data_IF_008933256717
#
_entry.id   IF_008933256717
#
_cell.length_a   1.000
_cell.length_b   1.000
_cell.length_c   1.000
_cell.angle_alpha   90.00
_cell.angle_beta   90.00
_cell.angle_gamma   90.00
#
_symmetry.space_group_name_H-M   'P 1'
#
loop_
_entity.id
_entity.type
_entity.pdbx_description
1 polymer ?
#
# COMPACT_ATOMS: atom_id res chain seq x y z
N UNK A 1 2.23 14.52 8.69
CA UNK A 1 3.06 13.50 8.50
C UNK A 1 2.94 12.63 9.98
N UNK A 2 3.08 11.23 9.66
CA UNK A 2 2.38 10.34 11.17
C UNK A 2 3.76 9.95 11.94
N UNK A 3 5.01 9.82 11.10
CA UNK A 3 6.13 9.78 12.11
C UNK A 3 5.96 8.71 13.21
N UNK A 4 5.12 7.77 13.22
CA UNK A 4 5.31 6.56 13.52
C UNK A 4 4.75 5.58 13.05
N UNK A 5 5.15 5.27 11.79
CA UNK A 5 4.34 4.71 10.98
C UNK A 5 5.18 3.15 11.26
N UNK A 6 4.52 2.13 11.23
CA UNK A 6 4.89 0.83 11.91
C UNK A 6 3.78 -0.08 11.48
N UNK A 7 4.04 -1.51 11.85
CA UNK A 7 2.94 -2.85 11.71
C UNK A 7 1.66 -2.48 12.74
N UNK A 8 2.10 -2.25 13.74
CA UNK A 8 1.04 -2.37 15.24
C UNK A 8 0.14 -0.87 15.13
N UNK A 9 0.87 0.21 14.13
CA UNK A 9 -0.34 1.30 13.94
C UNK A 9 -1.09 1.05 12.41
N UNK A 10 -1.26 -0.33 11.76
CA UNK A 10 -1.71 -0.44 10.70
C UNK A 10 -2.81 -1.09 11.00
N UNK A 11 -4.08 -1.26 10.86
CA UNK A 11 -5.61 -1.89 11.05
C UNK A 11 -6.03 -2.05 9.87
N UNK A 12 -6.31 -3.66 9.61
CA UNK A 12 -6.52 -3.86 8.36
C UNK A 12 -8.38 -4.62 8.65
N UNK A 13 -9.05 -3.98 7.91
CA UNK A 13 -10.29 -4.30 7.56
C UNK A 13 -10.30 -5.32 6.69
N UNK A 14 -10.92 -6.34 7.25
CA UNK A 14 -11.20 -7.88 6.63
C UNK A 14 -12.51 -7.99 5.84
N UNK A 15 -13.45 -7.55 5.76
CA UNK A 15 -14.82 -7.59 4.79
C UNK A 15 -15.02 -7.98 3.84
N UNK A 16 -14.09 -7.97 2.97
CA UNK A 16 -14.12 -7.91 1.33
C UNK A 16 -13.35 -9.59 1.42
N UNK A 17 -12.71 -9.74 3.09
CA UNK A 17 -11.83 -11.32 3.33
C UNK A 17 -10.77 -10.97 3.17
N UNK A 18 -9.79 -12.04 3.31
CA UNK A 18 -8.46 -12.06 4.23
C UNK A 18 -7.38 -11.54 2.14
N UNK A 19 -8.10 -11.84 1.54
CA UNK A 19 -6.86 -11.46 -0.16
C UNK A 19 -7.04 -10.27 -0.48
N UNK A 20 -8.08 -9.20 0.06
CA UNK A 20 -8.86 -7.85 -0.15
C UNK A 20 -8.41 -7.08 1.20
N UNK A 21 -7.86 -7.08 2.54
CA UNK A 21 -7.67 -6.28 3.17
C UNK A 21 -7.82 -4.70 3.11
N UNK A 22 -8.81 -4.11 3.22
CA UNK A 22 -8.67 -2.06 3.46
C UNK A 22 -7.30 -2.32 4.63
N UNK A 23 -6.40 -1.07 4.30
CA UNK A 23 -5.38 -0.89 5.32
C UNK A 23 -5.81 0.41 5.76
N UNK A 24 -6.20 0.89 6.88
CA UNK A 24 -6.24 1.95 7.48
C UNK A 24 -4.85 2.29 8.76
N UNK A 25 -4.25 3.24 8.73
CA UNK A 25 -3.39 3.87 10.01
C UNK A 25 -4.34 4.58 10.81
N UNK A 26 -3.21 4.00 12.05
CA UNK A 26 -3.96 4.50 13.17
C UNK A 26 -2.82 5.62 14.45
N UNK A 27 -3.43 5.43 15.42
CA UNK A 27 -2.37 6.23 15.99
C UNK A 27 -1.46 7.37 15.68
N UNK A 28 -2.48 8.74 15.59
CA UNK A 28 -1.97 9.73 14.88
C UNK A 28 -1.57 10.59 16.76
N UNK A 29 -0.88 9.99 17.50
CA UNK A 29 -0.59 11.06 18.73
C UNK A 29 1.02 11.16 18.44
N UNK A 30 1.61 10.78 17.49
CA UNK A 30 3.27 11.45 17.13
C UNK A 30 3.31 12.41 16.01
N UNK A 31 1.66 12.36 15.82
CA UNK A 31 1.32 13.06 14.23
C UNK A 31 2.04 14.69 14.55
N UNK A 32 2.49 15.23 13.15
CA UNK A 32 2.69 16.50 13.09
C UNK A 32 2.31 17.27 11.93
N UNK A 33 1.39 18.07 12.41
CA UNK A 33 0.69 18.98 11.29
C UNK A 33 0.76 20.36 11.07
N UNK A 34 1.22 20.09 10.43
CA UNK A 34 2.00 21.80 10.11
C UNK A 34 1.55 22.49 8.85
N UNK A 35 1.23 23.78 8.71
CA UNK A 35 0.85 24.24 7.76
C UNK A 35 1.99 25.18 6.79
N UNK A 36 2.33 24.46 5.52
CA UNK A 36 3.29 24.71 4.67
C UNK A 36 3.94 23.77 3.99
N UNK A 37 5.07 23.48 2.99
CA UNK A 37 5.46 22.73 2.09
C UNK A 37 7.19 22.15 3.05
N UNK A 38 7.41 22.51 4.14
CA UNK A 38 8.86 22.38 4.71
C UNK A 38 8.47 21.69 6.29
N UNK A 39 8.43 20.85 6.43
CA UNK A 39 8.33 19.83 7.70
C UNK A 39 9.33 19.34 8.68
N UNK A 40 9.79 20.72 8.81
CA UNK A 40 10.94 20.66 9.94
C UNK A 40 10.78 21.20 11.17
N UNK A 41 10.71 20.67 11.69
CA UNK A 41 11.07 20.82 13.40
C UNK A 41 11.69 21.18 14.04
N UNK A 42 12.05 22.71 15.22
CA UNK A 42 13.27 22.86 15.53
C UNK A 42 14.22 21.60 16.72
N UNK A 43 15.22 21.69 16.70
CA UNK A 43 16.09 21.09 17.94
C UNK A 43 17.04 21.91 18.42
N UNK A 44 16.74 22.51 19.18
CA UNK A 44 17.70 23.70 20.30
C UNK A 44 18.38 22.89 20.76
N UNK A 45 17.73 21.81 21.69
CA UNK A 45 18.81 21.16 22.73
C UNK A 45 18.21 19.69 23.04
N UNK A 46 18.79 18.78 23.81
CA UNK A 46 18.30 17.71 23.95
C UNK A 46 17.07 17.27 24.68
N UNK A 47 16.85 18.57 25.49
CA UNK A 47 15.25 18.34 26.04
C UNK A 47 14.30 18.75 25.27
N UNK A 48 14.66 18.63 24.46
CA UNK A 48 13.75 19.80 23.32
C UNK A 48 13.51 18.37 21.90
N UNK A 49 13.73 17.05 22.32
CA UNK A 49 13.86 15.85 21.00
C UNK A 49 12.79 15.93 20.52
N UNK A 50 12.54 16.32 19.21
CA UNK A 50 11.58 16.54 18.46
C UNK A 50 11.54 14.85 17.58
N UNK A 51 12.30 13.63 17.65
CA UNK A 51 12.67 12.68 17.64
C UNK A 51 11.76 11.76 18.00
N UNK A 52 10.52 11.85 18.39
CA UNK A 52 9.64 10.75 19.03
C UNK A 52 9.52 9.21 17.64
N UNK A 53 8.45 8.37 18.22
CA UNK A 53 7.77 7.51 17.44
C UNK A 53 8.92 6.37 17.70
N UNK A 54 8.99 5.00 16.80
CA UNK A 54 9.40 3.81 16.79
C UNK A 54 10.61 4.01 15.98
N UNK A 55 12.06 3.78 16.71
CA UNK A 55 13.45 3.93 16.25
C UNK A 55 13.68 2.84 15.26
N UNK A 56 13.19 1.85 14.97
CA UNK A 56 13.03 0.84 14.38
C UNK A 56 12.43 1.04 12.76
N UNK A 57 11.45 2.16 12.83
CA UNK A 57 10.78 2.96 11.48
C UNK A 57 11.64 3.99 11.48
N UNK A 58 12.47 4.93 12.29
CA UNK A 58 13.23 5.76 12.07
C UNK A 58 14.02 6.57 10.67
N UNK A 59 13.74 7.21 10.25
CA UNK A 59 14.55 7.40 8.88
C UNK A 59 16.09 7.98 9.59
N UNK A 60 17.30 7.72 8.61
CA UNK A 60 18.59 7.52 8.51
C UNK A 60 18.39 9.45 9.08
N UNK A 61 17.87 10.49 8.47
CA UNK A 61 17.81 11.98 8.71
C UNK A 61 17.20 12.60 9.66
N UNK A 62 16.19 11.74 10.35
CA UNK A 62 15.93 11.89 11.54
C UNK A 62 16.52 11.55 12.73
N UNK A 63 16.79 10.17 12.43
CA UNK A 63 17.53 9.81 13.87
C UNK A 63 18.94 10.06 14.01
N UNK A 64 19.96 10.33 12.93
CA UNK A 64 20.73 10.94 12.68
C UNK A 64 21.18 12.60 13.15
N UNK A 65 19.72 13.29 12.96
CA UNK A 65 19.86 14.66 13.50
C UNK A 65 20.41 15.00 14.75
N UNK A 66 20.98 15.79 15.33
CA UNK A 66 21.61 16.85 16.20
C UNK A 66 21.20 18.17 16.75
N UNK A 67 21.35 18.43 17.85
CA UNK A 67 20.69 19.38 19.03
C UNK A 67 21.45 20.40 18.66
N UNK A 68 20.92 21.92 18.40
CA UNK A 68 21.86 22.96 18.47
C UNK A 68 21.07 24.21 18.08
N UNK A 69 21.65 25.35 18.12
CA UNK A 69 21.32 26.78 18.37
C UNK A 69 21.19 26.82 16.71
N UNK A 70 19.69 27.27 15.93
CA UNK A 70 18.95 27.19 14.23
C UNK A 70 18.98 25.83 13.89
N UNK A 71 19.41 24.61 14.50
CA UNK A 71 18.86 23.27 14.25
C UNK A 71 17.34 23.06 14.01
N UNK A 72 17.30 22.07 12.89
CA UNK A 72 15.92 21.64 13.10
C UNK A 72 15.88 20.14 12.37
N UNK A 73 14.87 19.47 12.58
CA UNK A 73 14.62 17.62 11.89
C UNK A 73 13.94 17.95 10.77
N UNK A 74 13.97 17.68 9.82
CA UNK A 74 13.32 17.43 9.08
C UNK A 74 12.81 16.34 8.38
N UNK A 75 11.27 16.30 8.19
CA UNK A 75 10.54 14.85 8.03
C UNK A 75 9.60 14.43 6.61
N UNK A 76 9.83 15.52 5.89
CA UNK A 76 9.42 16.00 4.71
C UNK A 76 9.32 13.68 3.61
N UNK A 77 10.61 13.69 3.98
CA UNK A 77 10.67 12.07 3.60
C UNK A 77 11.23 10.92 4.36
N UNK A 78 10.28 10.82 5.46
CA UNK A 78 10.83 10.18 6.94
C UNK A 78 9.62 9.01 6.53
N UNK A 79 8.39 9.52 6.83
CA UNK A 79 7.13 8.44 6.69
C UNK A 79 7.23 7.71 5.11
N UNK A 80 7.45 8.23 4.11
CA UNK A 80 7.87 7.69 2.73
C UNK A 80 9.16 6.28 3.29
N UNK A 81 10.46 6.64 4.00
CA UNK A 81 11.47 5.55 4.47
C UNK A 81 10.97 4.72 5.38
N UNK A 82 9.83 4.77 5.97
CA UNK A 82 9.05 3.88 7.10
C UNK A 82 8.07 2.79 6.29
N UNK A 83 7.84 3.23 5.10
CA UNK A 83 7.01 2.96 3.80
C UNK A 83 7.90 2.01 3.39
N UNK A 84 9.01 1.93 3.09
CA UNK A 84 10.55 0.83 2.64
C UNK A 84 10.60 -0.11 3.67
N UNK A 85 10.60 0.44 5.13
CA UNK A 85 10.57 -0.33 5.84
C UNK A 85 9.71 -1.67 5.82
N UNK A 86 8.04 -1.28 5.85
CA UNK A 86 7.06 -1.83 5.80
C UNK A 86 6.99 -2.75 4.67
N UNK A 87 7.44 -2.05 3.47
CA UNK A 87 7.36 -2.87 2.17
C UNK A 87 8.17 -4.83 2.75
N UNK A 88 8.89 -4.91 3.60
CA UNK A 88 9.68 -5.98 4.08
C UNK A 88 8.88 -6.76 4.63
N UNK A 89 8.22 -6.32 5.56
CA UNK A 89 7.36 -7.29 6.38
C UNK A 89 5.74 -7.47 5.56
N UNK A 90 5.19 -6.36 4.51
CA UNK A 90 4.10 -6.28 3.47
C UNK A 90 4.50 -7.72 3.07
N UNK A 91 5.80 -8.08 2.09
CA UNK A 91 6.29 -9.14 1.71
C UNK A 91 6.65 -10.71 2.78
N UNK A 92 6.40 -10.55 3.70
CA UNK A 92 6.81 -11.51 4.49
C UNK A 92 8.10 -11.55 4.96
N UNK A 93 9.10 -10.25 4.68
CA UNK A 93 10.16 -10.85 5.23
C UNK A 93 10.43 -9.97 6.55
N UNK A 94 11.61 -9.69 7.06
CA UNK A 94 12.01 -9.61 8.18
C UNK A 94 12.07 -7.96 7.81
N UNK A 95 11.94 -7.14 9.23
CA UNK A 95 12.54 -5.63 9.25
C UNK A 95 14.08 -5.47 9.13
N UNK A 96 15.02 -5.08 8.15
CA UNK A 96 15.98 -5.18 8.49
C UNK A 96 16.77 -4.26 9.61
N UNK A 97 15.83 -3.68 10.03
CA UNK A 97 16.21 -2.78 11.56
C UNK A 97 15.91 -2.97 12.17
N UNK A 98 15.15 -4.22 12.40
CA UNK A 98 14.42 -4.80 14.17
C UNK A 98 14.58 -5.86 13.95
N UNK A 99 15.22 -6.46 15.25
CA UNK A 99 15.75 -7.82 15.59
C UNK A 99 14.52 -8.14 15.90
N UNK A 100 14.47 -9.39 14.78
CA UNK A 100 13.07 -10.64 14.73
C UNK A 100 13.38 -11.68 16.26
N UNK A 101 12.75 -11.85 16.89
CA UNK A 101 12.61 -12.87 18.37
C UNK A 101 12.46 -14.21 17.66
N UNK A 102 11.43 -14.24 16.15
CA UNK A 102 10.99 -15.18 15.94
C UNK A 102 12.15 -16.33 15.35
N UNK A 103 13.12 -15.61 14.50
CA UNK A 103 13.82 -16.56 14.07
C UNK A 103 14.72 -16.90 15.21
N UNK A 104 15.04 -18.28 14.72
CA UNK A 104 16.27 -18.98 15.61
C UNK A 104 18.18 -17.91 15.10
N UNK A 105 18.44 -17.86 16.32
CA UNK A 105 19.74 -16.77 16.53
C UNK A 105 20.61 -17.36 15.21
N UNK A 106 21.17 -18.66 14.55
CA UNK A 106 21.48 -19.07 13.37
C UNK A 106 21.06 -18.53 12.10
N UNK A 107 19.96 -18.27 11.69
CA UNK A 107 19.33 -17.57 11.40
C UNK A 107 19.09 -16.20 11.01
N UNK A 108 19.32 -15.65 11.99
CA UNK A 108 19.17 -14.23 12.22
C UNK A 108 20.35 -13.52 10.94
N UNK A 109 19.40 -12.49 10.41
CA UNK A 109 19.96 -11.58 9.84
C UNK A 109 20.43 -10.28 10.91
N UNK A 110 21.77 -9.97 10.21
CA UNK A 110 22.39 -8.51 10.87
C UNK A 110 21.15 -7.55 11.11
N UNK A 111 20.70 -7.30 12.05
CA UNK A 111 20.03 -5.82 12.47
C UNK A 111 21.16 -4.53 11.84
N UNK A 112 20.35 -3.67 11.03
CA UNK A 112 21.03 -2.50 10.74
C UNK A 112 20.31 -1.50 11.22
N UNK A 113 21.71 -0.66 11.40
CA UNK A 113 21.27 0.75 12.23
C UNK A 113 21.16 1.65 10.96
N UNK A 114 19.56 2.34 11.06
CA UNK A 114 19.13 3.19 9.71
C UNK A 114 20.26 4.67 9.84
N UNK A 115 21.36 5.21 10.64
CA UNK A 115 22.46 5.70 10.65
C UNK A 115 23.69 5.54 9.63
N UNK A 116 23.88 4.49 9.86
CA UNK A 116 24.98 3.64 9.56
C UNK A 116 25.16 2.42 8.22
N UNK A 117 23.96 2.39 8.07
CA UNK A 117 23.70 0.93 7.24
C UNK A 117 24.28 1.47 6.08
N UNK A 118 24.97 0.74 5.09
CA UNK A 118 25.08 0.76 3.40
C UNK A 118 23.92 -0.04 2.60
N UNK A 119 23.65 0.67 1.38
CA UNK A 119 21.93 0.16 0.81
C UNK A 119 22.23 -1.62 0.49
N UNK A 120 23.41 -1.65 -0.28
CA UNK A 120 23.83 -3.04 -0.49
C UNK A 120 23.65 -3.76 0.39
N UNK A 121 23.63 -3.81 2.23
CA UNK A 121 23.36 -4.42 3.19
C UNK A 121 21.76 -5.00 2.76
N UNK A 122 21.30 -4.14 2.47
CA UNK A 122 19.39 -4.69 2.47
C UNK A 122 19.33 -6.02 2.43
N UNK A 123 18.91 -6.99 2.65
CA UNK A 123 18.20 -7.96 2.34
C UNK A 123 17.75 -8.00 1.14
N UNK A 124 17.91 -9.18 0.19
CA UNK A 124 16.98 -9.66 -0.44
C UNK A 124 15.84 -10.01 -0.44
N UNK A 125 14.68 -9.07 -1.03
CA UNK A 125 13.24 -9.20 -1.31
C UNK A 125 12.80 -10.88 -1.28
N UNK A 126 12.06 -11.25 -1.78
CA UNK A 126 11.22 -12.68 -2.07
C UNK A 126 11.49 -12.54 -3.42
N UNK A 127 11.12 -13.98 -4.07
CA UNK A 127 11.17 -13.71 -6.04
C UNK A 127 9.88 -14.06 -5.96
N UNK A 128 8.95 -13.62 -6.14
CA UNK A 128 7.80 -13.10 -5.82
C UNK A 128 6.81 -12.03 -6.03
N UNK A 129 7.94 -10.89 -5.57
CA UNK A 129 7.98 -9.92 -5.38
C UNK A 129 8.32 -8.76 -6.81
N UNK A 130 7.13 -8.18 -7.34
CA UNK A 130 7.38 -7.76 -8.76
C UNK A 130 8.94 -6.93 -8.46
N UNK A 131 9.47 -6.84 -9.64
CA UNK A 131 10.48 -6.25 -9.71
C UNK A 131 10.80 -4.80 -9.71
N UNK A 132 9.65 -4.44 -10.14
CA UNK A 132 9.36 -2.56 -10.11
C UNK A 132 9.42 -2.37 -8.44
N UNK A 133 8.60 -3.16 -7.54
CA UNK A 133 8.45 -2.74 -6.34
C UNK A 133 9.18 -3.03 -5.52
N UNK A 134 10.41 -4.25 -5.73
CA UNK A 134 11.71 -4.54 -5.32
C UNK A 134 12.42 -2.93 -5.35
N UNK A 135 12.64 -2.59 -6.52
CA UNK A 135 12.88 -1.64 -7.00
C UNK A 135 12.55 -0.03 -6.10
N UNK A 136 11.25 -0.08 -5.79
CA UNK A 136 10.54 1.32 -4.94
C UNK A 136 11.23 1.08 -3.71
N UNK A 137 11.15 0.08 -3.36
CA UNK A 137 11.35 -0.23 -1.83
C UNK A 137 12.78 -0.13 -1.41
N UNK A 138 13.97 -0.61 -2.59
CA UNK A 138 14.97 0.00 -2.22
C UNK A 138 15.53 1.80 -2.34
N UNK A 139 14.59 1.90 -3.27
CA UNK A 139 14.18 3.40 -3.38
C UNK A 139 13.92 4.29 -2.33
N UNK A 140 13.05 4.07 -1.54
CA UNK A 140 12.43 4.08 -0.33
C UNK A 140 13.41 4.48 0.29
N UNK A 141 14.42 3.22 0.53
CA UNK A 141 14.98 2.91 1.87
C UNK A 141 16.57 4.06 1.36
N UNK A 142 16.53 5.02 0.47
CA UNK A 142 17.89 5.30 0.59
C UNK A 142 18.50 6.42 1.59
N UNK A 143 19.37 6.18 2.15
CA UNK A 143 19.86 7.31 3.19
C UNK A 143 20.14 9.08 2.84
N UNK A 144 20.12 9.46 2.02
CA UNK A 144 19.94 10.27 1.29
C UNK A 144 18.36 10.81 0.78
N UNK A 145 17.43 11.94 1.67
CA UNK A 145 16.04 11.80 1.63
C UNK A 145 15.71 12.21 0.18
N UNK A 146 16.99 12.78 -0.50
CA UNK A 146 16.34 13.80 -2.10
C UNK A 146 16.75 12.79 -3.13
N UNK A 147 16.94 11.14 -2.91
CA UNK A 147 17.40 10.80 -4.11
C UNK A 147 15.95 9.58 -4.08
N UNK A 148 15.04 9.71 -2.86
CA UNK A 148 14.08 8.89 -2.47
C UNK A 148 12.56 9.85 -3.42
N UNK A 149 11.87 8.82 -4.34
CA UNK A 149 11.04 9.11 -5.60
C UNK A 149 9.87 10.73 -3.88
N UNK A 150 9.20 11.54 -4.82
CA UNK A 150 7.60 12.08 -4.14
C UNK A 150 6.90 11.20 -3.20
N UNK A 151 6.52 11.59 -2.23
CA UNK A 151 5.19 10.33 -1.76
C UNK A 151 3.99 10.07 -3.21
N UNK A 152 3.96 11.43 -4.17
CA UNK A 152 2.70 10.70 -4.52
C UNK A 152 3.68 10.16 -5.81
N UNK A 153 4.59 10.19 -6.51
CA UNK A 153 5.30 9.86 -7.48
C UNK A 153 5.18 8.14 -7.12
N UNK A 154 5.61 7.73 -5.79
CA UNK A 154 5.85 6.32 -5.28
C UNK A 154 4.29 5.76 -5.38
N UNK A 155 3.29 6.38 -4.95
CA UNK A 155 1.70 6.01 -5.04
C UNK A 155 1.50 6.07 -6.21
N UNK A 156 2.09 6.44 -7.19
CA UNK A 156 2.08 6.53 -8.96
C UNK A 156 2.12 5.42 -9.30
N UNK A 157 3.14 5.25 -8.99
CA UNK A 157 4.14 3.98 -9.18
C UNK A 157 3.44 2.51 -8.85
N UNK A 158 2.77 2.29 -8.00
CA UNK A 158 2.09 1.22 -6.95
C UNK A 158 0.83 1.32 -8.12
N UNK A 159 0.35 2.44 -8.04
CA UNK A 159 -1.06 2.24 -9.00
C UNK A 159 -0.90 1.67 -10.88
N UNK A 160 0.29 2.15 -10.99
CA UNK A 160 0.52 1.95 -12.08
C UNK A 160 0.93 0.33 -12.54
N UNK A 161 1.52 0.01 -11.36
CA UNK A 161 2.06 -1.45 -11.03
C UNK A 161 0.73 -2.30 -10.72
N UNK A 162 -0.30 -1.93 -10.71
CA UNK A 162 -1.47 -2.53 -10.58
C UNK A 162 -2.63 -2.22 -11.90
N UNK A 163 -3.04 -1.22 -12.21
CA UNK A 163 -3.72 -0.88 -13.30
C UNK A 163 -3.17 -0.28 -14.85
N UNK A 164 -1.72 0.45 -14.72
CA UNK A 164 -1.06 0.59 -15.72
C UNK A 164 -0.45 -0.49 -16.81
N UNK A 165 -0.53 0.58 -17.99
CA UNK A 165 -0.19 -0.63 -19.01
C UNK A 165 1.09 -0.77 -19.31
N UNK A 166 1.15 -2.26 -19.56
CA UNK A 166 2.58 -3.08 -19.39
C UNK A 166 3.27 -2.16 -19.42
N UNK A 167 3.29 -1.48 -21.30
CA UNK A 167 4.18 -1.17 -21.98
C UNK A 167 4.39 0.02 -21.46
N UNK A 168 3.93 1.04 -20.20
CA UNK A 168 4.75 2.07 -19.37
C UNK A 168 5.70 1.74 -18.47
N UNK A 169 5.69 0.20 -17.48
CA UNK A 169 6.59 -0.26 -16.94
C UNK A 169 7.54 -1.17 -17.76
N UNK A 170 7.63 -0.87 -18.95
CA UNK A 170 8.54 -1.74 -19.64
C UNK A 170 9.77 -0.29 -19.60
N UNK A 171 10.84 -0.76 -18.92
CA UNK A 171 12.37 -0.11 -18.63
C UNK A 171 12.80 0.03 -20.03
N UNK A 172 12.77 -0.92 -20.97
CA UNK A 172 13.15 -0.53 -22.19
C UNK A 172 12.86 0.11 -23.13
N UNK A 173 11.40 0.32 -22.81
CA UNK A 173 10.65 1.40 -23.21
C UNK A 173 11.00 2.54 -23.66
N UNK A 174 11.60 3.20 -25.15
CA UNK A 174 12.65 4.66 -25.65
C UNK A 174 11.15 5.40 -25.45
N UNK A 175 10.24 5.49 -25.40
CA UNK A 175 8.93 6.35 -25.94
C UNK A 175 8.16 6.69 -24.31
N UNK A 176 8.10 7.70 -24.25
CA UNK A 176 7.27 7.99 -22.56
C UNK A 176 5.44 8.38 -23.04
N UNK A 177 4.50 8.17 -22.13
CA UNK A 177 2.97 7.98 -22.84
C UNK A 177 3.21 9.33 -23.22
N UNK A 178 2.39 9.90 -24.47
CA UNK A 178 1.25 10.99 -24.73
C UNK A 178 0.65 11.31 -23.98
N UNK A 179 0.47 13.10 -23.99
CA UNK A 179 -1.00 13.37 -23.03
C UNK A 179 -2.18 12.70 -23.55
N UNK A 180 -1.99 12.44 -24.62
CA UNK A 180 -3.48 11.72 -24.68
C UNK A 180 -3.76 10.37 -24.74
N UNK A 181 -2.14 9.76 -25.04
CA UNK A 181 -2.45 8.25 -23.90
C UNK A 181 -3.00 7.81 -22.36
N UNK A 182 -2.58 8.90 -22.12
CA UNK A 182 -2.31 9.05 -20.53
C UNK A 182 -3.96 9.86 -20.13
N UNK A 183 -4.68 10.52 -20.81
CA UNK A 183 -5.99 10.79 -20.54
C UNK A 183 -7.00 9.83 -21.27
N UNK A 184 -7.04 9.30 -22.33
CA UNK A 184 -7.55 7.78 -22.23
C UNK A 184 -7.55 6.08 -21.62
N UNK A 185 -6.51 6.23 -20.79
CA UNK A 185 -6.29 5.42 -19.40
C UNK A 185 -6.94 5.89 -18.53
N UNK A 186 -6.87 7.35 -18.20
CA UNK A 186 -7.66 8.11 -16.86
C UNK A 186 -9.26 7.72 -17.50
N UNK A 187 -9.87 8.13 -18.14
CA UNK A 187 -10.88 8.01 -18.65
C UNK A 187 -11.35 6.72 -18.86
N UNK A 188 -10.67 5.64 -18.83
CA UNK A 188 -11.09 4.21 -18.92
C UNK A 188 -11.19 3.95 -17.59
N UNK A 189 -9.90 4.37 -16.49
CA UNK A 189 -10.26 4.23 -15.16
C UNK A 189 -11.47 4.89 -14.37
N UNK A 190 -11.59 6.37 -14.25
CA UNK A 190 -13.19 6.59 -14.67
C UNK A 190 -14.18 5.98 -14.82
N UNK A 191 -14.39 5.08 -15.76
CA UNK A 191 -15.69 4.67 -16.66
C UNK A 191 -15.57 3.16 -15.80
N UNK A 192 -14.27 2.80 -14.93
CA UNK A 192 -14.42 1.34 -14.15
C UNK A 192 -15.23 1.70 -13.01
N UNK A 193 -14.37 3.39 -12.24
CA UNK A 193 -15.19 3.73 -11.09
C UNK A 193 -16.68 3.75 -11.12
N UNK A 194 -16.98 4.38 -12.13
CA UNK A 194 -18.27 4.48 -12.34
C UNK A 194 -19.25 3.52 -12.41
N UNK A 195 -18.66 2.19 -13.48
CA UNK A 195 -19.47 1.32 -13.53
C UNK A 195 -19.56 0.16 -12.54
N UNK A 196 -18.59 0.25 -11.80
CA UNK A 196 -18.35 -0.63 -10.25
C UNK A 196 -18.85 -0.01 -9.15
N UNK A 197 -19.22 1.46 -8.95
CA UNK A 197 -20.20 1.68 -8.21
C UNK A 197 -21.49 1.71 -8.31
N UNK A 198 -22.64 1.50 -9.63
CA UNK A 198 -24.09 1.13 -9.67
C UNK A 198 -24.42 -0.19 -9.55
N UNK A 199 -22.87 -1.05 -9.45
CA UNK A 199 -23.14 -2.40 -9.30
C UNK A 199 -23.20 -2.75 -7.58
N UNK A 200 -22.00 -1.94 -6.52
CA UNK A 200 -22.21 -2.11 -5.33
C UNK A 200 -23.71 -1.43 -4.29
N UNK A 201 -24.33 -0.53 -5.17
CA UNK A 201 -26.03 -0.13 -4.63
C UNK A 201 -27.51 -0.49 -4.76
N UNK A 202 -26.55 -1.81 -4.97
CA UNK A 202 -28.40 -3.07 -5.11
C UNK A 202 -28.56 -3.44 -2.97
N UNK A 203 -29.75 -2.91 -2.61
CA UNK A 203 -30.36 -3.47 -1.56
C UNK A 203 -30.34 -5.13 -1.98
N UNK A 204 -29.73 -6.08 -0.78
CA UNK A 204 -30.27 -7.78 -0.62
C UNK A 204 -32.16 -7.22 -0.66
N UNK A 205 -32.61 -7.83 -1.70
CA UNK A 205 -34.34 -7.36 -1.72
C UNK A 205 -34.30 -9.14 -0.36
N UNK A 206 -34.59 -8.95 0.76
CA UNK A 206 -35.14 -9.74 1.70
C UNK A 206 -36.25 -10.34 1.18
N UNK A 207 -36.27 -11.67 0.58
CA UNK A 207 -37.74 -12.29 0.09
C UNK A 207 -37.77 -12.86 1.27
N UNK A 208 -38.74 -12.18 1.93
CA UNK A 208 -39.48 -12.49 3.13
C UNK A 208 -40.84 -13.01 2.78
N UNK A 209 -41.08 -13.43 1.61
CA UNK A 209 -42.24 -14.37 2.01
C UNK A 209 -42.82 -15.13 2.71
N UNK A 210 -43.52 -15.39 3.55
CA UNK A 210 -44.31 -16.48 4.11
C UNK A 210 -45.34 -16.14 4.22
N UNK A 211 -46.79 -16.07 3.40
CA UNK A 211 -47.82 -15.67 3.67
C UNK A 211 -48.06 -17.68 4.11
N UNK A 212 -49.26 -17.19 5.17
CA UNK A 212 -49.50 -18.48 5.67
C UNK A 212 -51.05 -18.67 4.20
N UNK A 213 -50.51 -20.07 3.83
CA UNK A 213 -51.93 -21.03 3.89
C UNK A 213 -51.05 -22.63 3.71
N UNK A 214 -51.86 -23.14 4.69
CA UNK A 214 -51.85 -24.89 5.03
C UNK A 214 -52.26 -25.36 3.76
N UNK A 215 -51.61 -26.80 3.06
CA UNK A 215 -52.15 -27.96 3.36
C UNK A 215 -51.72 -28.92 2.99
N UNK A 216 -52.21 -29.89 3.13
CA UNK A 216 -52.28 -31.49 3.95
C UNK A 216 -50.83 -32.52 3.33
N UNK A 217 -50.35 -33.35 4.17
CA UNK A 217 -50.42 -34.09 3.97
C UNK A 217 -50.74 -34.89 2.96
N UNK A 218 -49.96 -35.76 1.69
CA UNK A 218 -50.46 -37.20 1.76
C UNK A 218 -49.07 -38.02 0.51
N UNK A 219 -48.74 -38.98 1.12
CA UNK A 219 -47.57 -40.14 1.20
C UNK A 219 -47.52 -40.87 -0.28
N UNK A 220 -46.94 -40.76 -0.80
CA UNK A 220 -47.07 -41.78 -2.55
C UNK A 220 -44.69 -41.74 -2.40
N UNK A 221 -44.42 -43.41 -2.46
CA UNK A 221 -44.19 -43.97 -2.94
C UNK A 221 -43.71 -44.06 -4.58
N UNK A 222 -42.52 -43.89 -5.11
CA UNK A 222 -42.02 -44.81 -6.22
C UNK A 222 -40.94 -43.55 -6.55
N UNK A 223 -39.30 -44.33 -6.52
CA UNK A 223 -38.32 -44.95 -7.46
C UNK A 223 -38.28 -44.47 -8.50
N UNK A 224 -36.57 -43.93 -8.75
CA UNK A 224 -35.38 -44.17 -9.27
C UNK A 224 -35.67 -42.95 -10.90
N UNK A 225 -34.35 -42.35 -10.41
CA UNK A 225 -34.34 -40.94 -11.40
C UNK A 225 -32.90 -40.10 -11.43
N UNK A 226 -31.28 -41.06 -12.17
CA UNK A 226 -29.78 -40.52 -11.82
C UNK A 226 -30.00 -39.21 -11.70
N UNK A 227 -29.35 -38.03 -11.26
CA UNK A 227 -28.91 -36.92 -11.45
C UNK A 227 -27.92 -36.41 -10.43
N UNK A 228 -26.57 -35.96 -10.94
CA UNK A 228 -25.66 -35.64 -9.60
C UNK A 228 -25.53 -34.34 -8.90
N UNK A 229 -24.79 -33.92 -7.92
CA UNK A 229 -25.76 -32.26 -7.40
C UNK A 229 -24.73 -32.08 -8.54
N UNK A 230 -24.82 -30.83 -9.45
CA UNK A 230 -23.88 -29.94 -9.83
C UNK A 230 -23.92 -28.91 -8.75
N UNK A 231 -22.33 -28.86 -8.39
CA UNK A 231 -22.19 -27.98 -8.06
C UNK A 231 -22.32 -26.64 -8.55
N UNK A 232 -23.48 -25.75 -8.08
CA UNK A 232 -23.65 -24.22 -8.79
C UNK A 232 -22.22 -23.59 -7.79
N UNK A 233 -21.24 -23.32 -8.78
CA UNK A 233 -19.98 -22.48 -9.35
C UNK A 233 -20.75 -20.72 -8.89
N UNK A 234 -20.95 -20.48 -8.02
CA UNK A 234 -21.82 -19.05 -7.69
C UNK A 234 -21.43 -18.90 -6.71
N UNK A 235 -20.36 -17.80 -6.33
CA UNK A 235 -20.01 -16.67 -5.52
C UNK A 235 -18.91 -16.22 -5.03
N UNK A 236 -18.15 -16.91 -5.67
CA UNK A 236 -16.24 -16.29 -5.66
C UNK A 236 -16.06 -15.25 -6.67
N UNK A 237 -17.10 -14.78 -7.29
CA UNK A 237 -16.85 -12.83 -7.87
C UNK A 237 -16.99 -11.81 -7.54
N UNK A 238 -17.11 -11.63 -5.84
CA UNK A 238 -17.62 -10.34 -4.96
C UNK A 238 -16.82 -10.25 -4.51
N UNK A 239 -15.75 -10.94 -4.17
CA UNK A 239 -14.22 -10.91 -3.68
C UNK A 239 -13.31 -9.59 -4.33
N UNK A 240 -13.06 -8.36 -3.30
CA UNK A 240 -12.21 -7.38 -3.53
C UNK A 240 -12.93 -5.89 -4.47
N UNK A 241 -13.91 -5.89 -4.96
CA UNK A 241 -14.29 -5.05 -5.80
C UNK A 241 -14.28 -3.66 -5.33
N UNK A 242 -14.65 -3.23 -3.43
CA UNK A 242 -14.96 -1.96 -3.13
C UNK A 242 -13.43 -1.40 -2.82
N UNK A 243 -12.44 -2.51 -2.10
CA UNK A 243 -11.04 -1.71 -2.31
C UNK A 243 -10.29 -1.69 -3.33
N UNK A 244 -10.70 -2.25 -4.39
CA UNK A 244 -10.25 -1.83 -6.02
C UNK A 244 -10.97 -0.22 -6.43
N UNK A 245 -11.99 -0.29 -6.14
CA UNK A 245 -12.72 1.24 -6.51
C UNK A 245 -12.12 1.91 -5.65
N UNK A 246 -12.23 2.06 -4.44
CA UNK A 246 -11.31 2.93 -3.44
C UNK A 246 -9.81 3.18 -3.52
N UNK A 247 -8.87 2.40 -3.85
CA UNK A 247 -7.92 2.53 -4.62
C UNK A 247 -7.73 3.43 -5.75
N UNK A 248 -8.61 2.87 -6.77
CA UNK A 248 -9.11 3.42 -8.16
C UNK A 248 -9.66 5.34 -7.60
N UNK A 249 -10.56 5.13 -6.96
CA UNK A 249 -11.03 6.92 -6.97
C UNK A 249 -10.35 7.14 -6.13
N UNK A 250 -9.21 7.09 -5.30
CA UNK A 250 -8.38 7.76 -4.29
C UNK A 250 -6.88 8.26 -5.33
N UNK A 251 -7.08 7.51 -6.58
CA UNK A 251 -5.96 7.69 -7.19
C UNK A 251 -6.27 8.87 -7.72
N UNK A 252 -7.53 8.85 -8.56
CA UNK A 252 -8.14 9.84 -10.17
C UNK A 252 -8.33 10.66 -9.07
N UNK A 253 -8.35 11.41 -7.44
CA UNK A 253 -8.96 12.55 -6.65
C UNK A 253 -7.08 13.49 -6.83
N UNK A 254 -6.26 12.72 -7.06
CA UNK A 254 -4.83 13.51 -6.73
C UNK A 254 -4.07 13.38 -8.31
N UNK A 255 -4.40 12.41 -9.17
CA UNK A 255 -3.60 12.63 -9.91
C UNK A 255 -3.40 13.37 -10.90
N UNK A 256 -1.89 13.65 -11.01
CA UNK A 256 -1.53 14.49 -12.33
C UNK A 256 -0.54 14.26 -13.09
N UNK A 257 -0.84 14.55 -14.56
CA UNK A 257 0.37 14.02 -15.84
C UNK A 257 1.55 13.81 -14.87
N UNK A 258 2.09 15.17 -14.58
CA UNK A 258 3.66 14.86 -14.45
C UNK A 258 3.72 13.82 -13.07
N UNK A 259 2.88 13.43 -12.58
CA UNK A 259 3.32 12.32 -11.27
C UNK A 259 3.48 10.76 -12.52
N UNK A 260 2.77 11.13 -13.53
CA UNK A 260 2.68 9.46 -14.24
C UNK A 260 3.81 9.65 -14.59
N UNK A 261 4.23 10.87 -15.52
CA UNK A 261 5.21 11.04 -16.06
C UNK A 261 6.49 10.70 -15.52
N UNK A 262 6.71 11.15 -13.66
CA UNK A 262 7.79 11.05 -13.20
C UNK A 262 7.79 9.52 -12.33
N UNK A 263 6.74 8.62 -12.72
CA UNK A 263 6.78 8.06 -11.87
C UNK A 263 6.95 6.99 -13.18
N UNK A 264 6.99 6.97 -14.27
CA UNK A 264 7.60 6.01 -15.61
C UNK A 264 8.71 6.14 -15.84
N UNK A 265 9.68 7.50 -15.73
CA UNK A 265 10.92 7.47 -15.32
C UNK A 265 11.51 7.29 -14.19
N UNK A 266 11.07 7.25 -13.14
CA UNK A 266 12.00 6.63 -11.71
C UNK A 266 12.02 5.20 -12.44
N UNK A 267 10.60 4.60 -12.86
CA UNK A 267 10.74 3.06 -12.81
C UNK A 267 12.17 2.90 -13.96
N UNK A 268 12.22 3.67 -14.80
CA UNK A 268 13.23 3.42 -16.31
C UNK A 268 14.18 3.61 -15.72
N UNK A 269 14.82 4.37 -14.82
CA UNK A 269 15.99 4.95 -13.96
C UNK A 269 17.02 3.91 -13.27
N UNK A 270 16.43 2.70 -13.42
CA UNK A 270 16.82 1.31 -13.03
C UNK A 270 17.54 0.16 -14.16
#
# INVERSE_FOLDING_TARGET
YHRDLKTDNILLNIEEGLAHPQLVLTDFGCSLAQEGQSMSVPFPSREADPRQGNAQHMAPEVKGAVPGLLRSVNFTASDLWACGVLGYEIFGSENPFAGSERIPKRNKSKVLDSITYKESQLPRLPKDVPVVIKHLIHDLLRRNPKNRPSPTVAATLCHLVLWGPSKWLNRHSLTLPTSNEIMQWLLCLTTKVLCEAGISRQPIEDISGDGLKRRSVRRGRRAVGNMQPHRGTGNSHREGGQLEYELVSTFLTRVHFTDIVQAIKWNRAF
#
